data_IF_594818220020
#
_entry.id   IF_594818220020
#
_cell.length_a   1.000
_cell.length_b   1.000
_cell.length_c   1.000
_cell.angle_alpha   90.00
_cell.angle_beta   90.00
_cell.angle_gamma   90.00
#
_symmetry.space_group_name_H-M   'P 1'
#
loop_
_entity.id
_entity.type
_entity.pdbx_description
1 polymer ?
#
# COMPACT_ATOMS: atom_id res chain seq x y z
N UNK A 1 -2.85 2.70 -19.66
CA UNK A 1 -2.33 4.21 -19.72
C UNK A 1 -0.81 3.85 -19.76
N UNK A 2 -0.26 5.12 -20.06
CA UNK A 2 1.63 4.94 -20.19
C UNK A 2 1.75 5.62 -18.93
N UNK A 3 2.86 5.59 -18.60
CA UNK A 3 3.26 6.64 -16.72
C UNK A 3 3.00 7.91 -17.03
N UNK A 4 2.76 8.36 -18.30
CA UNK A 4 3.26 10.06 -18.14
C UNK A 4 1.68 10.23 -17.99
N UNK A 5 0.48 9.86 -18.67
CA UNK A 5 -0.74 9.55 -18.35
C UNK A 5 -1.69 9.50 -17.33
N UNK A 6 -0.65 8.33 -16.47
CA UNK A 6 -1.09 8.41 -15.13
C UNK A 6 -0.22 9.17 -13.89
N UNK A 7 0.87 9.77 -14.62
CA UNK A 7 1.22 10.98 -13.64
C UNK A 7 0.37 12.28 -13.88
N UNK A 8 0.04 12.53 -14.83
CA UNK A 8 -0.76 13.35 -14.96
C UNK A 8 -2.31 13.34 -14.54
N UNK A 9 -2.66 12.12 -14.66
CA UNK A 9 -4.27 11.68 -13.89
C UNK A 9 -4.16 12.25 -12.31
N UNK A 10 -3.21 11.17 -11.83
CA UNK A 10 -3.04 11.49 -10.19
C UNK A 10 -2.34 12.74 -9.90
N UNK A 11 -1.49 13.75 -10.52
CA UNK A 11 -1.26 14.71 -10.07
C UNK A 11 0.39 14.83 -9.38
N UNK A 12 1.23 13.91 -10.02
CA UNK A 12 2.64 13.86 -9.95
C UNK A 12 3.50 13.38 -10.88
N UNK A 13 4.48 12.95 -10.78
CA UNK A 13 5.63 13.20 -11.87
C UNK A 13 5.83 11.54 -12.74
N UNK A 14 6.33 11.61 -13.32
CA UNK A 14 6.45 9.93 -13.40
C UNK A 14 8.20 9.00 -12.90
N UNK A 15 8.74 9.95 -12.53
CA UNK A 15 9.70 9.67 -11.90
C UNK A 15 9.40 9.37 -10.32
N UNK A 16 8.36 10.06 -9.94
CA UNK A 16 7.83 9.62 -8.28
C UNK A 16 6.90 8.01 -8.75
N UNK A 17 6.60 7.97 -9.78
CA UNK A 17 5.73 6.50 -9.82
C UNK A 17 7.03 5.51 -9.94
N UNK A 18 8.17 5.62 -10.76
CA UNK A 18 9.17 4.67 -10.85
C UNK A 18 9.69 4.80 -9.42
N UNK A 19 9.95 5.68 -8.89
CA UNK A 19 10.56 5.21 -7.41
C UNK A 19 9.56 4.60 -7.06
N UNK A 20 8.07 4.60 -6.87
CA UNK A 20 7.27 3.79 -5.92
C UNK A 20 6.70 2.48 -6.12
N UNK A 21 7.11 2.31 -7.13
CA UNK A 21 7.71 1.06 -8.13
C UNK A 21 9.16 0.30 -7.20
N UNK A 22 9.53 0.95 -7.40
CA UNK A 22 11.42 0.78 -6.60
C UNK A 22 11.19 0.36 -5.33
N UNK A 23 10.30 0.64 -4.65
CA UNK A 23 10.37 0.63 -3.31
C UNK A 23 8.96 -0.20 -2.63
N UNK A 24 8.43 -0.82 -4.02
CA UNK A 24 7.63 -2.09 -3.54
C UNK A 24 5.73 -1.25 -3.12
N UNK A 25 5.91 -0.31 -3.72
CA UNK A 25 4.43 0.56 -3.29
C UNK A 25 3.55 0.29 -4.35
N UNK A 26 4.23 0.51 -5.29
CA UNK A 26 3.49 -0.51 -6.91
C UNK A 26 3.96 -1.47 -7.07
N UNK A 27 3.30 -2.50 -7.74
CA UNK A 27 3.41 -3.42 -8.06
C UNK A 27 4.03 -3.35 -9.44
N UNK A 28 5.36 -3.68 -9.75
CA UNK A 28 6.72 -3.55 -10.72
C UNK A 28 5.34 -4.30 -12.42
N UNK A 29 6.00 -3.28 -13.35
CA UNK A 29 5.34 -3.61 -14.55
C UNK A 29 6.06 -4.33 -15.38
N UNK A 30 7.41 -4.61 -14.64
CA UNK A 30 8.69 -4.73 -15.91
C UNK A 30 8.96 -6.42 -15.78
N UNK A 31 7.79 -6.96 -15.74
CA UNK A 31 7.61 -8.23 -15.85
C UNK A 31 7.46 -8.54 -17.45
N UNK A 32 6.89 -7.33 -18.53
CA UNK A 32 7.00 -7.15 -19.78
C UNK A 32 8.40 -7.49 -20.60
N UNK A 33 8.76 -8.03 -21.61
CA UNK A 33 9.56 -7.37 -22.51
C UNK A 33 10.34 -6.60 -22.46
N UNK A 34 11.37 -6.89 -22.50
CA UNK A 34 12.53 -5.34 -22.34
C UNK A 34 12.23 -4.31 -24.05
N UNK A 35 12.13 -3.43 -23.81
CA UNK A 35 11.47 -2.55 -24.80
C UNK A 35 10.04 -2.05 -25.23
N UNK A 36 9.15 -2.66 -24.01
CA UNK A 36 7.79 -2.21 -24.21
C UNK A 36 7.71 -1.31 -23.36
N UNK A 37 6.73 -0.43 -23.70
CA UNK A 37 5.81 0.67 -22.89
C UNK A 37 5.56 0.02 -21.82
N UNK A 38 5.78 0.60 -20.42
CA UNK A 38 4.50 0.31 -19.56
C UNK A 38 3.00 0.27 -19.38
N UNK A 39 2.44 -0.39 -19.41
CA UNK A 39 1.17 0.30 -19.44
C UNK A 39 0.52 -0.51 -17.89
N UNK A 40 -0.45 0.54 -17.15
CA UNK A 40 -0.67 0.48 -15.99
C UNK A 40 -1.93 0.40 -15.99
N UNK A 41 -2.89 -0.50 -15.18
CA UNK A 41 -4.01 -0.64 -15.18
C UNK A 41 -4.85 0.52 -14.74
N UNK A 42 -6.33 0.38 -14.46
CA UNK A 42 -7.16 1.55 -13.28
C UNK A 42 -6.75 0.95 -12.26
N UNK A 43 -6.51 0.19 -11.52
CA UNK A 43 -6.54 -0.73 -10.57
C UNK A 43 -4.62 -0.31 -10.03
N UNK A 44 -3.88 0.20 -11.16
CA UNK A 44 -2.74 0.46 -10.86
C UNK A 44 -2.91 2.06 -10.17
N UNK A 45 -3.70 2.95 -10.85
CA UNK A 45 -3.97 4.23 -10.65
C UNK A 45 -4.68 4.33 -9.74
N UNK A 46 -6.02 3.57 -9.07
CA UNK A 46 -6.27 3.72 -7.95
C UNK A 46 -5.79 3.63 -6.55
N UNK A 47 -4.46 2.29 -6.76
CA UNK A 47 -3.35 2.23 -5.74
C UNK A 47 -2.34 3.44 -5.66
N UNK A 48 -2.09 4.20 -6.62
CA UNK A 48 -1.56 5.13 -6.54
C UNK A 48 -2.48 6.39 -6.37
N UNK A 49 -3.38 6.50 -6.20
CA UNK A 49 -4.22 8.02 -5.52
C UNK A 49 -4.76 7.63 -3.94
N UNK A 50 -4.77 6.29 -4.16
CA UNK A 50 -4.65 6.17 -2.30
C UNK A 50 -3.48 6.23 -1.62
N UNK A 51 -2.06 5.63 -2.35
CA UNK A 51 -1.26 5.69 -1.63
C UNK A 51 -0.66 7.41 -1.51
N UNK A 52 -0.74 8.20 -2.49
CA UNK A 52 -0.42 9.74 -2.29
C UNK A 52 -1.87 10.63 -1.54
N UNK A 53 -2.56 9.95 -1.68
CA UNK A 53 -3.44 10.83 -0.49
C UNK A 53 -3.05 10.07 1.10
N UNK A 54 -3.39 9.06 1.32
CA UNK A 54 -2.71 8.48 2.81
C UNK A 54 -1.32 9.24 2.89
N UNK A 55 -0.22 9.87 2.17
CA UNK A 55 0.38 10.19 2.56
C UNK A 55 0.17 11.42 2.96
N UNK A 56 -0.25 12.61 2.10
CA UNK A 56 -0.59 13.68 2.34
C UNK A 56 -1.42 13.87 3.66
N UNK A 57 -2.85 12.89 3.88
CA UNK A 57 -3.73 13.48 4.81
C UNK A 57 -3.49 13.00 6.13
N UNK A 58 -2.15 11.53 5.93
CA UNK A 58 -1.75 11.39 8.00
C UNK A 58 -0.32 11.89 7.91
N UNK A 59 0.04 12.82 6.67
CA UNK A 59 1.70 13.23 6.93
C UNK A 59 2.87 12.41 7.25
N UNK A 60 2.37 11.56 6.46
CA UNK A 60 3.25 10.13 6.57
C UNK A 60 4.86 10.10 5.67
N UNK A 61 5.63 10.06 6.27
CA UNK A 61 6.92 9.55 5.23
C UNK A 61 6.73 8.04 3.95
N UNK A 62 7.66 8.46 3.02
CA UNK A 62 7.86 6.99 2.60
C UNK A 62 7.90 5.67 3.19
N UNK A 63 8.43 5.47 4.27
CA UNK A 63 8.79 4.48 4.74
C UNK A 63 7.50 3.83 5.38
N UNK A 64 7.03 5.20 6.04
CA UNK A 64 5.17 4.95 6.86
C UNK A 64 4.15 4.33 6.22
N UNK A 65 4.44 5.18 4.68
CA UNK A 65 3.63 4.57 3.97
C UNK A 65 3.31 3.04 3.50
N UNK A 66 4.70 2.74 2.86
CA UNK A 66 5.12 1.39 2.20
C UNK A 66 4.69 0.08 3.12
N UNK A 67 4.58 0.53 4.73
CA UNK A 67 4.41 0.60 6.09
C UNK A 67 3.17 -0.05 5.78
N UNK A 68 2.49 0.98 5.84
CA UNK A 68 0.75 0.79 6.02
C UNK A 68 0.59 -0.14 4.70
N UNK A 69 0.96 0.23 3.38
CA UNK A 69 0.48 -0.19 1.69
C UNK A 69 0.44 -2.23 2.21
N UNK A 70 1.82 -2.02 2.81
CA UNK A 70 2.07 -3.60 2.81
C UNK A 70 0.97 -4.39 4.19
N UNK A 71 0.86 -4.22 4.99
CA UNK A 71 0.20 -4.19 5.66
C UNK A 71 -1.38 -4.24 5.65
N UNK A 72 -2.08 -3.37 4.81
CA UNK A 72 -3.31 -3.86 4.03
C UNK A 72 -3.23 -4.42 3.03
N UNK A 73 -2.39 -4.86 2.52
CA UNK A 73 -2.14 -5.63 1.45
C UNK A 73 -2.01 -7.06 2.20
N UNK A 74 -1.59 -7.32 3.10
CA UNK A 74 -1.76 -8.57 3.91
C UNK A 74 -2.86 -8.90 4.40
N UNK A 75 -3.84 -7.72 4.99
CA UNK A 75 -5.14 -7.63 5.56
C UNK A 75 -5.92 -8.48 4.46
N UNK A 76 -5.75 -8.23 3.25
CA UNK A 76 -6.82 -7.80 2.03
C UNK A 76 -6.44 -9.68 1.83
N UNK A 77 -5.32 -9.96 1.76
CA UNK A 77 -5.10 -11.60 1.18
C UNK A 77 -5.53 -12.34 2.39
N UNK A 78 -5.25 -12.34 3.70
CA UNK A 78 -6.09 -12.96 4.75
C UNK A 78 -7.82 -13.06 4.96
N UNK A 79 -8.52 -11.95 4.95
CA UNK A 79 -9.56 -11.34 4.21
C UNK A 79 -10.09 -12.64 3.00
N UNK A 80 -9.05 -13.05 1.90
CA UNK A 80 -9.74 -13.59 1.03
C UNK A 80 -9.57 -14.88 1.29
N UNK A 81 -8.60 -15.32 2.02
CA UNK A 81 -8.37 -16.67 2.13
C UNK A 81 -8.73 -17.14 3.07
N UNK A 82 -9.97 -16.48 4.38
CA UNK A 82 -10.72 -16.56 4.73
C UNK A 82 -12.42 -16.43 4.67
N UNK A 83 -12.78 -15.96 3.44
CA UNK A 83 -13.58 -16.05 2.73
C UNK A 83 -14.33 -17.49 2.05
N UNK A 84 -12.89 -17.10 0.92
CA UNK A 84 -12.81 -17.93 -0.26
C UNK A 84 -12.01 -19.61 -0.44
N UNK A 85 -10.84 -19.30 0.75
CA UNK A 85 -10.08 -19.90 0.38
C UNK A 85 -10.17 -21.64 1.54
N UNK A 86 -11.04 -21.63 2.16
CA UNK A 86 -11.84 -23.00 3.39
C UNK A 86 -10.34 -23.12 3.86
N UNK A 87 -9.74 -22.28 4.82
CA UNK A 87 -8.66 -22.74 5.51
C UNK A 87 -8.89 -23.69 6.88
N UNK A 88 -8.06 -24.23 7.09
CA UNK A 88 -8.29 -25.07 8.14
C UNK A 88 -8.66 -24.76 9.63
N UNK A 89 -8.72 -25.27 10.60
CA UNK A 89 -9.36 -24.50 11.86
C UNK A 89 -7.81 -23.76 12.58
N UNK A 90 -6.67 -24.51 12.36
CA UNK A 90 -5.01 -23.80 12.35
C UNK A 90 -5.04 -23.04 11.75
N UNK A 91 -5.32 -23.29 10.69
CA UNK A 91 -4.42 -21.82 9.69
C UNK A 91 -5.69 -20.17 10.25
N UNK A 92 -6.67 -20.98 10.42
CA UNK A 92 -7.38 -19.53 10.95
C UNK A 92 -7.36 -18.83 12.28
N UNK A 93 -6.79 -20.18 12.86
CA UNK A 93 -6.15 -19.54 14.06
C UNK A 93 -4.93 -18.33 13.99
N UNK A 94 -4.27 -18.79 13.55
CA UNK A 94 -3.12 -18.29 12.92
C UNK A 94 -3.50 -17.06 12.16
N UNK A 95 -4.21 -16.80 11.29
CA UNK A 95 -4.92 -15.48 10.43
C UNK A 95 -5.43 -14.90 11.29
N UNK A 96 -6.54 -15.15 12.48
CA UNK A 96 -6.90 -14.53 13.77
C UNK A 96 -5.54 -13.43 14.73
N UNK A 97 -4.42 -14.09 14.74
CA UNK A 97 -3.40 -13.59 15.06
C UNK A 97 -2.15 -12.85 14.41
N UNK A 98 -2.36 -13.04 13.23
CA UNK A 98 -1.73 -12.20 12.57
C UNK A 98 -2.76 -11.09 12.07
N UNK A 99 -3.88 -10.86 12.04
CA UNK A 99 -4.81 -9.75 12.41
C UNK A 99 -5.00 -8.72 13.20
N UNK A 100 -4.69 -9.72 14.40
CA UNK A 100 -4.44 -9.02 15.97
C UNK A 100 -3.00 -7.96 16.14
N UNK A 101 -2.25 -9.02 15.31
CA UNK A 101 -0.57 -8.13 15.13
C UNK A 101 -0.49 -6.84 14.47
N UNK A 102 -1.20 -6.96 12.98
CA UNK A 102 -1.74 -5.76 12.57
C UNK A 102 -2.34 -4.80 12.65
N UNK A 103 -3.89 -4.72 13.92
CA UNK A 103 -4.19 -3.77 14.52
C UNK A 103 -3.50 -3.16 15.63
N UNK A 104 -2.26 -3.96 16.50
CA UNK A 104 -1.50 -3.41 17.26
C UNK A 104 -0.61 -2.47 16.47
N UNK A 105 -0.17 -2.83 15.58
CA UNK A 105 0.96 -1.77 14.67
C UNK A 105 0.01 -0.72 13.82
N UNK A 106 -1.05 -1.09 13.81
CA UNK A 106 -1.68 0.52 13.32
C UNK A 106 -2.33 1.39 13.85
N UNK A 107 -2.43 0.90 15.82
CA UNK A 107 -2.55 1.29 17.00
C UNK A 107 -1.47 2.67 17.47
N UNK A 108 -0.30 1.61 17.20
CA UNK A 108 1.00 1.62 17.32
C UNK A 108 1.42 3.51 16.64
N UNK A 109 1.06 3.25 15.37
CA UNK A 109 1.46 3.95 14.35
C UNK A 109 0.69 5.55 14.89
N UNK A 110 -0.42 4.88 14.67
CA UNK A 110 -1.81 5.98 15.13
C UNK A 110 -1.18 7.06 17.05
N UNK A 111 -1.28 6.30 17.43
CA UNK A 111 -0.22 6.99 18.95
C UNK A 111 0.56 8.01 18.92
N UNK A 112 1.69 6.80 18.34
CA UNK A 112 2.93 7.86 17.64
C UNK A 112 2.12 8.89 16.89
N UNK A 113 1.85 9.04 16.30
CA UNK A 113 1.40 10.19 14.84
C UNK A 113 0.88 11.13 15.98
N UNK A 114 -0.45 11.24 16.81
CA UNK A 114 -1.25 11.70 18.22
C UNK A 114 0.11 12.22 18.74
N UNK A 115 0.57 11.59 19.85
CA UNK A 115 2.11 12.00 20.10
C UNK A 115 2.37 13.45 19.60
N UNK A 116 3.24 13.29 18.12
CA UNK A 116 3.81 14.25 17.67
C UNK A 116 2.50 15.47 17.21
N UNK A 117 1.66 15.80 16.86
CA UNK A 117 0.44 16.32 17.03
C UNK A 117 0.86 17.36 18.13
N UNK A 118 0.45 16.48 19.33
CA UNK A 118 0.43 17.08 20.37
C UNK A 118 1.31 18.11 21.02
N UNK A 119 2.55 17.64 20.19
CA UNK A 119 3.84 18.31 20.47
C UNK A 119 4.10 19.84 19.97
N UNK A 120 3.00 19.48 18.69
CA UNK A 120 3.55 20.98 17.67
C UNK A 120 2.13 21.86 18.32
N UNK A 121 1.52 21.42 19.14
CA UNK A 121 0.41 22.60 20.16
C UNK A 121 1.44 23.49 21.29
#
# INVERSE_FOLDING_TARGET
>A
MRIGEVAEAVGTTSRTIRYYEEIGLLRRTDERASGQHRTYTEQDVERLRDALRLKELLGLSLEELRELMEAEDARAARSDEWHHGQPSPARRAAILKEAERHIERQLELVARRRAEVQELE
#
